data_IF_485609221418
#
_entry.id   IF_485609221418
#
_cell.length_a   1.000
_cell.length_b   1.000
_cell.length_c   1.000
_cell.angle_alpha   90.00
_cell.angle_beta   90.00
_cell.angle_gamma   90.00
#
_symmetry.space_group_name_H-M   'P 1'
#
loop_
_entity.id
_entity.type
_entity.pdbx_description
1 polymer ?
#
# COMPACT_ATOMS: atom_id res chain seq x y z
N UNK A 1 52.71 -1.01 -58.00
CA UNK A 1 53.22 -0.84 -56.96
C UNK A 1 52.71 -1.49 -55.77
N UNK A 2 53.57 -1.49 -54.64
CA UNK A 2 52.88 -2.07 -53.49
C UNK A 2 51.24 -1.51 -53.12
N UNK A 3 50.59 -1.87 -51.93
CA UNK A 3 50.18 -2.66 -50.93
C UNK A 3 49.34 -2.90 -50.30
N UNK A 4 49.22 -4.08 -48.99
CA UNK A 4 47.96 -3.84 -48.38
C UNK A 4 47.12 -4.95 -48.14
N UNK A 5 46.91 -5.58 -47.71
CA UNK A 5 46.79 -6.29 -46.24
C UNK A 5 45.38 -6.51 -45.84
N UNK A 6 44.74 -7.34 -46.01
CA UNK A 6 44.16 -8.78 -44.96
C UNK A 6 42.86 -7.61 -43.85
N UNK A 7 42.62 -8.56 -43.70
CA UNK A 7 41.47 -9.21 -42.47
C UNK A 7 40.85 -10.06 -42.46
N UNK A 8 40.82 -11.43 -41.96
CA UNK A 8 39.99 -12.44 -42.10
C UNK A 8 39.23 -13.11 -41.20
N UNK A 9 37.80 -13.23 -41.43
CA UNK A 9 37.12 -14.53 -39.84
C UNK A 9 38.03 -15.72 -39.30
N UNK A 10 37.92 -15.93 -38.22
CA UNK A 10 38.77 -17.41 -37.88
C UNK A 10 38.21 -18.13 -36.45
N UNK A 11 37.41 -18.91 -36.35
CA UNK A 11 37.20 -19.81 -35.34
C UNK A 11 36.95 -21.24 -35.72
N UNK A 12 38.04 -21.63 -35.20
CA UNK A 12 38.06 -23.29 -35.52
C UNK A 12 36.98 -24.13 -34.79
N UNK A 13 36.58 -25.44 -35.25
CA UNK A 13 36.04 -26.36 -34.43
C UNK A 13 36.20 -28.15 -34.43
N UNK A 14 36.31 -29.15 -33.86
CA UNK A 14 36.66 -30.04 -33.90
C UNK A 14 38.52 -29.82 -33.60
N UNK A 15 39.10 -31.19 -32.78
CA UNK A 15 38.57 -32.95 -33.08
C UNK A 15 39.32 -33.34 -31.23
N UNK A 16 39.18 -34.37 -30.70
CA UNK A 16 37.91 -35.66 -30.52
C UNK A 16 38.46 -36.24 -29.42
N UNK A 17 37.72 -37.16 -29.16
CA UNK A 17 38.12 -38.23 -28.13
C UNK A 17 39.23 -38.23 -27.21
N UNK A 18 39.39 -39.34 -25.56
CA UNK A 18 38.71 -40.11 -24.99
C UNK A 18 39.32 -41.06 -23.62
N UNK A 19 38.95 -41.10 -22.61
CA UNK A 19 39.52 -41.79 -21.77
C UNK A 19 41.00 -41.58 -20.95
N UNK A 20 41.34 -42.11 -20.00
CA UNK A 20 40.74 -43.00 -19.02
C UNK A 20 41.93 -42.79 -17.61
N UNK A 21 40.96 -43.11 -16.32
CA UNK A 21 41.94 -43.95 -15.03
C UNK A 21 40.90 -44.31 -14.18
N UNK A 22 40.33 -44.91 -13.45
CA UNK A 22 40.29 -45.09 -12.53
C UNK A 22 41.72 -45.57 -11.45
N UNK A 23 41.54 -45.64 -10.02
CA UNK A 23 42.03 -45.43 -8.94
C UNK A 23 41.63 -45.24 -7.53
N UNK A 24 40.98 -45.95 -6.68
CA UNK A 24 41.02 -44.71 -4.99
C UNK A 24 42.28 -45.33 -4.47
N UNK A 25 42.85 -43.86 -3.64
CA UNK A 25 43.84 -44.48 -2.38
C UNK A 25 43.49 -43.71 -1.62
N UNK A 26 43.53 -44.70 0.07
CA UNK A 26 42.73 -44.60 1.22
C UNK A 26 43.73 -43.70 2.00
N UNK A 27 43.55 -42.46 2.66
CA UNK A 27 44.54 -42.44 3.85
C UNK A 27 43.97 -41.86 5.03
N UNK A 28 43.98 -41.47 6.32
CA UNK A 28 43.00 -41.41 7.63
C UNK A 28 43.17 -39.83 7.83
N UNK A 29 42.43 -40.13 9.58
CA UNK A 29 41.91 -38.57 9.90
C UNK A 29 42.64 -37.82 10.66
N UNK A 30 42.20 -36.69 10.01
CA UNK A 30 42.62 -35.70 11.55
C UNK A 30 42.05 -34.30 11.28
N UNK A 31 42.02 -33.74 12.30
CA UNK A 31 40.92 -32.89 13.39
C UNK A 31 40.80 -31.55 13.06
N UNK A 32 39.66 -31.13 13.08
CA UNK A 32 39.51 -29.46 13.23
C UNK A 32 39.29 -28.57 12.45
N UNK A 33 38.23 -27.84 11.52
CA UNK A 33 38.19 -26.31 11.82
C UNK A 33 36.73 -25.63 11.89
N UNK A 34 36.75 -25.36 12.88
CA UNK A 34 35.77 -24.36 13.31
C UNK A 34 34.39 -24.51 12.48
N UNK A 35 33.30 -23.73 13.71
CA UNK A 35 31.57 -23.41 13.35
C UNK A 35 31.67 -22.06 12.48
N UNK A 36 30.75 -22.28 11.86
CA UNK A 36 29.62 -20.78 11.44
C UNK A 36 28.65 -21.10 11.58
N UNK A 37 27.87 -20.71 11.81
CA UNK A 37 26.46 -20.48 12.05
C UNK A 37 25.65 -19.49 10.98
N UNK A 38 24.81 -19.67 10.67
CA UNK A 38 23.42 -19.16 10.98
C UNK A 38 21.87 -19.86 10.54
N UNK A 39 21.15 -19.34 10.96
CA UNK A 39 19.77 -20.00 10.36
C UNK A 39 19.41 -19.74 9.42
N UNK A 40 19.14 -20.98 8.33
CA UNK A 40 18.28 -20.54 7.08
C UNK A 40 17.10 -20.60 7.71
N UNK A 41 15.90 -19.61 8.52
CA UNK A 41 14.79 -19.50 8.74
C UNK A 41 14.10 -17.89 8.11
N UNK A 42 14.31 -17.88 6.99
CA UNK A 42 14.00 -16.95 5.76
C UNK A 42 11.87 -16.90 6.31
N UNK A 43 11.71 -16.70 7.86
CA UNK A 43 10.57 -16.78 7.90
C UNK A 43 10.10 -14.95 8.48
N UNK A 44 10.31 -14.70 7.20
CA UNK A 44 9.75 -12.73 6.78
C UNK A 44 8.37 -13.17 6.76
N UNK A 45 7.51 -14.12 7.83
CA UNK A 45 5.97 -13.32 7.81
C UNK A 45 5.84 -12.21 8.87
N UNK A 46 5.92 -11.06 7.99
CA UNK A 46 5.36 -9.99 8.82
C UNK A 46 3.78 -9.94 8.72
N UNK A 47 3.47 -10.94 10.16
CA UNK A 47 2.29 -10.84 10.73
C UNK A 47 1.85 -9.97 11.19
N UNK A 48 2.38 -8.98 10.82
CA UNK A 48 1.57 -7.68 10.80
C UNK A 48 -0.14 -7.78 11.00
N UNK A 49 -0.64 -7.70 12.11
CA UNK A 49 -1.95 -7.72 11.84
C UNK A 49 -2.70 -6.45 11.30
N UNK A 50 -3.41 -6.16 10.47
CA UNK A 50 -3.97 -4.90 9.81
C UNK A 50 -4.60 -4.25 11.37
N UNK A 51 -3.85 -3.61 11.55
CA UNK A 51 -4.87 -3.03 12.73
C UNK A 51 -5.99 -2.39 12.19
N UNK A 52 -7.57 -3.06 11.94
CA UNK A 52 -8.75 -2.29 11.88
C UNK A 52 -9.61 -1.83 12.74
N UNK A 53 -9.28 -0.44 13.07
CA UNK A 53 -10.34 -0.18 14.17
C UNK A 53 -11.27 0.16 14.13
N UNK A 54 -12.48 -0.40 14.71
CA UNK A 54 -13.58 0.13 14.82
C UNK A 54 -14.36 1.06 15.49
N UNK A 55 -15.24 1.96 14.47
CA UNK A 55 -15.86 3.66 14.83
C UNK A 55 -17.09 2.96 15.02
N UNK A 56 -17.59 4.20 16.09
CA UNK A 56 -19.43 4.19 15.84
C UNK A 56 -19.52 5.49 15.32
N UNK A 57 -20.38 5.45 13.66
CA UNK A 57 -20.74 6.45 12.83
C UNK A 57 -22.57 6.55 12.80
N UNK A 58 -22.74 7.34 13.60
CA UNK A 58 -24.23 7.45 13.89
C UNK A 58 -24.84 5.89 14.85
N UNK A 59 -25.42 5.18 14.52
CA UNK A 59 -26.15 4.05 14.37
C UNK A 59 -24.99 2.58 14.41
N UNK A 60 -24.29 2.65 13.43
CA UNK A 60 -23.30 1.51 13.05
C UNK A 60 -22.15 1.55 13.56
N UNK A 61 -21.58 0.05 13.51
CA UNK A 61 -19.99 0.25 14.10
C UNK A 61 -19.67 -0.38 12.68
N UNK A 62 -18.68 0.56 12.07
CA UNK A 62 -17.95 0.73 10.99
C UNK A 62 -16.01 0.51 10.95
N UNK A 63 -15.90 -0.78 10.29
CA UNK A 63 -14.73 -1.55 10.43
C UNK A 63 -13.84 -0.58 9.59
N UNK A 64 -13.01 0.22 9.78
CA UNK A 64 -11.39 1.02 9.17
C UNK A 64 -10.71 0.14 8.68
N UNK A 65 -10.15 0.24 6.88
CA UNK A 65 -8.96 -0.03 6.86
C UNK A 65 -7.81 0.95 6.95
N UNK A 66 -6.65 1.06 7.55
CA UNK A 66 -5.87 2.69 7.80
C UNK A 66 -4.77 2.85 7.11
N UNK A 67 -5.17 3.81 6.16
CA UNK A 67 -4.07 4.19 5.07
C UNK A 67 -3.14 5.28 6.16
N UNK A 68 -1.78 4.88 6.43
CA UNK A 68 -0.83 6.11 6.78
C UNK A 68 0.52 6.42 6.28
N UNK A 69 1.26 5.23 5.18
CA UNK A 69 1.84 5.94 4.43
C UNK A 69 1.49 7.07 3.36
N UNK A 70 2.03 7.78 2.73
CA UNK A 70 1.89 8.26 1.35
C UNK A 70 1.53 8.02 0.34
N UNK A 71 2.05 6.49 0.03
CA UNK A 71 1.42 5.63 -1.10
C UNK A 71 0.01 4.96 -0.41
N UNK A 72 -0.16 4.12 0.77
CA UNK A 72 -1.54 4.15 1.06
C UNK A 72 -2.52 5.32 0.92
N UNK A 73 -2.09 6.40 1.75
CA UNK A 73 -2.79 7.78 1.55
C UNK A 73 -3.34 7.85 -0.19
N UNK A 74 -2.05 8.12 -0.80
CA UNK A 74 -2.15 8.44 -2.65
C UNK A 74 -3.24 7.32 -3.17
N UNK A 75 -3.13 5.92 -2.63
CA UNK A 75 -4.10 5.31 -3.09
C UNK A 75 -5.51 4.92 -2.85
N UNK A 76 -5.25 4.95 -1.31
CA UNK A 76 -6.76 4.89 -0.94
C UNK A 76 -7.72 3.88 -1.28
N UNK A 77 -8.61 4.13 -1.74
CA UNK A 77 -10.26 3.17 -1.94
C UNK A 77 -10.26 3.34 -3.53
N UNK A 78 -9.07 3.60 -4.03
CA UNK A 78 -9.03 3.45 -6.01
C UNK A 78 -9.32 1.75 -6.37
N UNK A 79 -9.57 1.86 -7.45
CA UNK A 79 -10.21 0.47 -7.69
C UNK A 79 -11.24 -0.74 -7.53
N UNK A 80 -11.45 -0.13 -6.16
CA UNK A 80 -12.83 -0.60 -5.67
C UNK A 80 -14.20 -0.69 -6.13
N UNK A 81 -14.57 -1.83 -6.92
CA UNK A 81 -15.91 -1.63 -7.30
C UNK A 81 -17.50 -1.61 -6.20
N UNK A 82 -17.30 -1.61 -5.30
CA UNK A 82 -17.63 -1.62 -3.92
C UNK A 82 -17.34 -1.20 -2.76
N UNK A 83 -17.86 -0.91 -1.74
CA UNK A 83 -17.96 -0.65 -0.42
C UNK A 83 -18.75 -1.11 0.58
N UNK A 84 -18.83 -2.16 1.28
CA UNK A 84 -20.34 -2.60 2.41
C UNK A 84 -20.44 -1.31 3.52
N UNK A 85 -21.47 -0.71 3.53
CA UNK A 85 -21.91 -0.07 4.69
C UNK A 85 -21.16 -0.11 5.93
N UNK A 86 -21.03 -1.07 6.46
CA UNK A 86 -20.04 -1.49 7.58
C UNK A 86 -18.37 -1.31 8.16
N UNK A 87 -17.88 -0.85 6.22
CA UNK A 87 -16.43 -0.84 6.09
C UNK A 87 -16.37 0.86 5.66
N UNK A 88 -14.98 1.19 5.63
CA UNK A 88 -14.26 2.18 5.52
C UNK A 88 -12.41 2.69 5.45
N UNK A 89 -12.54 3.12 5.12
CA UNK A 89 -10.76 3.49 5.16
C UNK A 89 -10.67 5.33 6.18
N UNK A 90 -9.55 5.15 7.04
CA UNK A 90 -9.29 6.11 7.60
C UNK A 90 -7.67 6.38 7.62
N UNK A 91 -7.58 7.68 6.68
CA UNK A 91 -6.58 8.33 6.95
C UNK A 91 -5.60 9.13 7.92
N UNK A 92 -4.86 8.78 8.30
CA UNK A 92 -4.05 9.07 9.50
C UNK A 92 -2.69 10.29 9.37
N UNK A 93 -3.08 11.20 9.77
CA UNK A 93 -2.06 13.11 9.22
C UNK A 93 -1.53 12.89 10.74
N UNK A 94 -0.20 12.45 11.22
CA UNK A 94 0.55 12.92 12.13
C UNK A 94 1.99 13.79 11.98
N UNK A 95 2.17 15.23 12.21
CA UNK A 95 1.20 16.05 12.74
C UNK A 95 0.28 16.58 12.06
N UNK A 96 -0.82 17.13 12.75
CA UNK A 96 -2.43 17.12 11.75
C UNK A 96 -2.10 18.51 10.73
N UNK A 97 -2.68 18.15 9.61
CA UNK A 97 -2.57 19.23 8.99
C UNK A 97 -3.55 19.41 7.51
N UNK A 98 -3.68 20.48 6.84
CA UNK A 98 -4.39 20.74 6.12
C UNK A 98 -4.37 19.58 5.03
N UNK A 99 -5.68 19.08 4.57
CA UNK A 99 -5.80 17.99 3.40
C UNK A 99 -6.75 18.56 2.15
N UNK A 100 -6.19 17.83 0.86
CA UNK A 100 -7.08 17.34 -0.05
C UNK A 100 -7.13 16.50 -0.46
N UNK A 101 -8.19 15.92 -0.92
CA UNK A 101 -8.92 14.69 -1.24
C UNK A 101 -9.09 14.62 -2.90
N UNK A 102 -9.20 13.56 -3.69
CA UNK A 102 -9.51 13.39 -4.95
C UNK A 102 -10.03 12.23 -4.97
N UNK A 103 -11.10 11.88 -6.78
CA UNK A 103 -11.42 10.47 -7.04
C UNK A 103 -10.86 9.90 -8.07
N UNK A 104 -9.81 10.24 -8.45
CA UNK A 104 -8.86 9.98 -9.54
C UNK A 104 -8.94 8.03 -9.28
N UNK A 105 -9.49 7.65 -9.58
CA UNK A 105 -9.26 5.95 -10.25
C UNK A 105 -10.40 5.34 -9.21
N UNK A 106 -11.66 6.23 -8.20
CA UNK A 106 -12.37 5.58 -7.28
C UNK A 106 -13.47 5.52 -8.60
N UNK A 107 -14.52 4.22 -8.22
CA UNK A 107 -15.56 3.74 -8.85
C UNK A 107 -16.63 4.09 -8.46
N UNK A 108 -16.47 4.29 -6.88
CA UNK A 108 -17.79 4.59 -6.17
C UNK A 108 -18.07 5.68 -5.57
N UNK A 109 -18.90 6.47 -4.81
CA UNK A 109 -19.14 7.87 -4.86
C UNK A 109 -18.58 7.81 -2.75
N UNK A 110 -18.43 8.47 -2.50
CA UNK A 110 -17.92 8.34 -1.40
C UNK A 110 -18.12 9.58 -0.20
N UNK A 111 -18.66 9.02 0.73
CA UNK A 111 -18.87 10.14 1.89
C UNK A 111 -17.36 10.67 2.48
N UNK A 112 -16.89 11.85 3.10
CA UNK A 112 -15.30 12.22 3.53
C UNK A 112 -15.57 12.79 4.86
N UNK A 113 -15.37 12.06 5.67
CA UNK A 113 -15.68 12.87 6.83
C UNK A 113 -13.98 13.74 7.27
N UNK A 114 -14.07 14.15 7.41
CA UNK A 114 -12.58 15.50 7.87
C UNK A 114 -12.71 15.53 9.48
N UNK A 115 -11.66 14.98 10.32
CA UNK A 115 -11.66 14.57 11.22
C UNK A 115 -9.97 15.68 12.19
N UNK A 116 -10.91 16.27 13.17
CA UNK A 116 -9.93 17.09 14.09
C UNK A 116 -9.99 17.06 15.50
N UNK A 117 -9.07 16.42 16.51
CA UNK A 117 -9.50 16.60 17.81
C UNK A 117 -10.51 15.45 17.96
N UNK A 118 -10.37 14.36 17.49
CA UNK A 118 -11.90 13.17 17.49
C UNK A 118 -13.54 14.01 17.51
N UNK A 119 -13.48 14.74 16.46
CA UNK A 119 -14.20 15.59 16.10
C UNK A 119 -14.77 15.78 14.46
N UNK A 120 -15.63 15.72 14.10
CA UNK A 120 -16.16 15.47 12.66
C UNK A 120 -16.50 17.25 12.76
N UNK A 121 -15.40 17.82 12.15
CA UNK A 121 -15.29 19.47 11.63
C UNK A 121 -15.77 19.52 9.88
N UNK A 122 -16.09 18.77 9.04
CA UNK A 122 -16.42 19.00 7.77
C UNK A 122 -17.01 17.59 7.11
N UNK A 123 -17.78 17.69 6.31
CA UNK A 123 -18.37 16.49 5.30
C UNK A 123 -18.49 16.83 4.28
N UNK A 124 -17.43 16.30 2.97
CA UNK A 124 -18.02 16.17 2.10
C UNK A 124 -18.91 14.96 1.45
N UNK A 125 -19.68 14.87 1.07
CA UNK A 125 -21.08 14.19 0.83
C UNK A 125 -21.49 13.96 -0.72
N UNK A 126 -21.26 12.68 -0.79
CA UNK A 126 -21.97 11.81 -2.21
C UNK A 126 -21.04 12.04 -3.06
N UNK A 127 -19.72 12.22 -3.10
CA UNK A 127 -18.47 12.63 -3.78
C UNK A 127 -18.43 11.86 -5.09
N UNK A 128 -18.47 12.30 -6.14
CA UNK A 128 -18.68 11.14 -7.02
C UNK A 128 -17.45 10.94 -7.97
N UNK A 129 -16.95 10.02 -8.37
CA UNK A 129 -16.02 9.43 -8.74
C UNK A 129 -15.44 10.20 -9.77
N UNK A 130 -14.40 10.27 -10.24
CA UNK A 130 -13.24 11.53 -11.07
C UNK A 130 -13.80 11.25 -12.68
N UNK A 131 -13.75 12.02 -13.32
CA UNK A 131 -14.32 11.65 -14.94
C UNK A 131 -12.82 11.83 -16.01
N UNK A 132 -11.83 12.29 -15.41
CA UNK A 132 -10.84 12.53 -16.05
C UNK A 132 -9.67 11.27 -16.05
N UNK A 133 -8.92 10.96 -17.34
CA UNK A 133 -8.31 9.80 -17.01
C UNK A 133 -6.94 10.27 -16.82
N UNK A 134 -6.48 12.13 -16.46
CA UNK A 134 -5.54 12.96 -16.06
C UNK A 134 -5.83 13.33 -14.37
N UNK A 135 -4.57 12.76 -14.11
CA UNK A 135 -5.01 12.60 -12.11
C UNK A 135 -5.19 14.36 -11.98
N UNK A 136 -4.31 15.11 -13.09
CA UNK A 136 -4.29 16.67 -12.54
C UNK A 136 -5.56 17.52 -12.63
N UNK A 137 -6.46 17.15 -13.42
CA UNK A 137 -7.77 17.45 -13.68
C UNK A 137 -9.00 16.74 -12.79
N UNK A 138 -8.54 16.18 -12.11
CA UNK A 138 -9.78 15.48 -10.56
C UNK A 138 -9.94 16.45 -10.27
N UNK A 139 -11.41 17.14 -9.82
CA UNK A 139 -11.77 17.65 -8.47
C UNK A 139 -11.08 17.46 -7.15
N UNK A 140 -10.76 18.88 -6.41
CA UNK A 140 -10.28 18.43 -5.15
C UNK A 140 -11.15 19.16 -3.89
N UNK A 141 -11.01 18.08 -3.15
CA UNK A 141 -12.02 18.18 -2.06
C UNK A 141 -11.32 18.42 -0.88
N UNK A 142 -10.60 19.69 -0.24
CA UNK A 142 -9.84 20.37 0.58
C UNK A 142 -10.84 20.07 2.31
N UNK A 143 -10.14 20.05 3.37
CA UNK A 143 -10.52 20.27 4.37
C UNK A 143 -10.98 21.76 4.92
N UNK A 144 -11.64 22.20 5.53
CA UNK A 144 -12.44 23.31 5.92
C UNK A 144 -11.21 24.41 5.85
N UNK A 145 -11.41 25.39 4.51
CA UNK A 145 -10.35 26.40 4.99
C UNK A 145 -8.70 25.82 4.87
N UNK A 146 -8.22 26.78 5.93
CA UNK A 146 -7.02 25.86 6.59
C UNK A 146 -7.02 25.38 7.76
N UNK A 147 -8.25 24.52 8.14
CA UNK A 147 -8.08 23.72 8.97
C UNK A 147 -7.35 22.59 9.07
N UNK A 148 -6.63 22.41 10.09
CA UNK A 148 -5.57 21.42 10.16
C UNK A 148 -6.28 19.93 10.90
N UNK A 149 -6.28 18.88 10.03
CA UNK A 149 -6.84 17.66 10.56
C UNK A 149 -6.13 16.49 10.69
N UNK A 150 -6.38 16.01 11.52
CA UNK A 150 -5.82 14.30 12.39
C UNK A 150 -5.97 13.02 11.73
N UNK A 151 -7.42 13.51 11.10
CA UNK A 151 -7.79 11.90 10.30
C UNK A 151 -8.78 12.59 8.93
N UNK A 152 -9.14 11.83 8.23
CA UNK A 152 -10.14 11.24 7.40
C UNK A 152 -10.58 10.19 7.04
N UNK A 153 -12.03 10.05 7.20
CA UNK A 153 -12.78 8.86 7.01
C UNK A 153 -13.43 8.80 5.83
N UNK A 154 -13.08 7.71 4.75
CA UNK A 154 -13.97 7.30 4.05
C UNK A 154 -14.94 6.74 3.88
N UNK A 155 -16.29 6.56 3.72
CA UNK A 155 -17.48 5.71 3.57
C UNK A 155 -18.54 5.51 2.38
N UNK A 156 -19.32 4.61 2.09
CA UNK A 156 -19.59 4.32 1.03
C UNK A 156 -20.90 6.30 0.70
N UNK A 157 -20.80 6.46 -0.50
CA UNK A 157 -21.53 7.70 -0.89
C UNK A 157 -23.16 7.63 -0.48
N UNK A 158 -22.95 8.65 0.60
CA UNK A 158 -24.57 9.06 1.55
C UNK A 158 -25.00 8.72 2.22
N UNK A 159 -23.83 7.33 2.72
CA UNK A 159 -24.04 6.95 4.24
C UNK A 159 -24.43 8.06 5.30
N UNK A 160 -23.66 8.83 5.38
CA UNK A 160 -23.62 9.94 6.86
C UNK A 160 -25.51 10.42 6.81
N UNK A 161 -25.79 10.56 5.35
CA UNK A 161 -27.40 10.89 5.41
C UNK A 161 -28.41 10.07 5.38
N UNK A 162 -27.96 8.80 5.50
CA UNK A 162 -28.74 7.47 6.10
C UNK A 162 -28.79 7.28 7.54
N UNK A 163 -27.54 7.32 7.79
CA UNK A 163 -27.18 7.22 9.09
C UNK A 163 -27.30 8.10 10.24
N UNK A 164 -27.82 9.45 9.83
CA UNK A 164 -27.94 10.71 10.65
C UNK A 164 -26.17 11.38 10.71
N UNK A 165 -25.34 10.95 10.56
CA UNK A 165 -24.16 11.67 10.66
C UNK A 165 -23.52 13.12 10.01
N UNK A 166 -23.06 13.58 11.22
CA UNK A 166 -23.08 15.13 10.54
C UNK A 166 -22.04 15.64 11.42
N UNK A 167 -21.73 17.26 11.08
CA UNK A 167 -20.41 17.73 11.43
C UNK A 167 -20.77 18.02 12.84
N UNK A 168 -19.94 18.06 14.04
CA UNK A 168 -20.07 18.31 15.40
C UNK A 168 -19.62 17.19 16.03
N UNK A 169 -19.82 16.14 15.45
CA UNK A 169 -20.19 14.68 16.10
C UNK A 169 -18.90 13.93 16.39
N UNK A 170 -18.83 13.45 17.58
CA UNK A 170 -17.62 12.93 18.01
C UNK A 170 -17.15 11.42 17.84
N UNK A 171 -15.84 11.32 17.00
CA UNK A 171 -15.37 10.34 16.33
C UNK A 171 -14.35 8.96 17.56
N UNK A 172 -14.72 8.40 17.96
CA UNK A 172 -13.85 7.55 18.78
C UNK A 172 -13.43 6.19 18.35
N UNK A 173 -12.18 5.85 17.99
CA UNK A 173 -11.26 4.52 17.27
C UNK A 173 -11.54 3.63 19.04
N UNK A 174 -12.09 2.64 18.09
CA UNK A 174 -11.94 1.25 19.02
C UNK A 174 -10.94 0.37 18.35
N UNK A 175 -9.64 0.19 18.74
CA UNK A 175 -8.50 -1.07 18.84
C UNK A 175 -8.53 -2.22 19.33
N UNK A 176 -9.83 -2.64 19.89
CA UNK A 176 -9.85 -3.70 20.75
C UNK A 176 -10.72 -4.92 20.18
N UNK A 177 -11.06 -5.02 18.62
CA UNK A 177 -12.41 -5.83 17.79
C UNK A 177 -11.54 -6.33 16.87
#
# INVERSE_FOLDING_TARGET
MRSHKKLGHEKLRQKKLSHTKLSHKKLGPLTFFLALAAALISSSSYQGLAMMPTVKLGDQDVKLEVAQTDKEIQQGLMFRTSLPETQGMVFLFKPPRPVAFWMYNCFINLDMLFVKDGKIVKISHDVPPCKSTNPDECPRYPSEGTVEVSEVIEVAGGYCKRHGVKEGDTVNFDFSK
#
